data_IF_230726888471
#
_entry.id   IF_230726888471
#
_cell.length_a   1.000
_cell.length_b   1.000
_cell.length_c   1.000
_cell.angle_alpha   90.00
_cell.angle_beta   90.00
_cell.angle_gamma   90.00
#
_symmetry.space_group_name_H-M   'P 1'
#
loop_
_entity.id
_entity.type
_entity.pdbx_description
1 polymer ?
#
# COMPACT_ATOMS: atom_id res chain seq x y z
N UNK A 1 -4.28 40.30 73.32
CA UNK A 1 -4.81 41.05 71.69
C UNK A 1 -5.77 40.28 71.04
N UNK A 2 -6.99 40.85 71.05
CA UNK A 2 -7.96 40.29 70.44
C UNK A 2 -8.72 40.84 69.15
N UNK A 3 -8.25 40.58 68.02
CA UNK A 3 -8.17 41.41 66.85
C UNK A 3 -9.72 40.99 66.57
N UNK A 4 -10.96 42.22 66.36
CA UNK A 4 -11.83 42.18 66.15
C UNK A 4 -12.23 42.17 64.27
N UNK A 5 -12.24 40.94 63.60
CA UNK A 5 -12.98 41.78 62.52
C UNK A 5 -14.67 42.02 62.31
N UNK A 6 -14.50 43.03 61.27
CA UNK A 6 -15.70 43.73 60.85
C UNK A 6 -16.36 43.13 60.13
N UNK A 7 -17.76 42.27 60.22
CA UNK A 7 -18.60 41.87 59.26
C UNK A 7 -18.55 42.40 58.45
N UNK A 8 -18.81 43.59 57.96
CA UNK A 8 -18.93 44.24 56.66
C UNK A 8 -18.02 43.95 56.07
N UNK A 9 -17.17 43.88 55.87
CA UNK A 9 -15.99 43.48 55.30
C UNK A 9 -15.54 42.11 54.76
N UNK A 10 -15.98 41.13 55.87
CA UNK A 10 -16.09 39.82 55.59
C UNK A 10 -17.37 39.39 54.52
N UNK A 11 -18.28 40.08 54.73
CA UNK A 11 -19.31 39.88 53.34
C UNK A 11 -18.82 40.25 52.10
N UNK A 12 -18.03 41.37 51.98
CA UNK A 12 -17.34 42.00 50.59
C UNK A 12 -16.68 40.71 50.13
N UNK A 13 -15.72 40.08 50.79
CA UNK A 13 -14.61 39.33 51.03
C UNK A 13 -15.24 38.12 50.45
N UNK A 14 -16.26 37.69 51.19
CA UNK A 14 -16.92 36.32 50.87
C UNK A 14 -17.38 36.58 49.19
N UNK A 15 -18.38 37.28 48.83
CA UNK A 15 -18.96 37.90 47.72
C UNK A 15 -17.81 37.98 46.35
N UNK A 16 -16.67 38.46 46.57
CA UNK A 16 -15.71 38.39 45.82
C UNK A 16 -14.85 36.89 45.72
N UNK A 17 -14.67 36.48 46.94
CA UNK A 17 -14.59 35.16 46.71
C UNK A 17 -15.61 33.91 46.01
N UNK A 18 -16.71 34.22 45.70
CA UNK A 18 -17.82 33.62 45.45
C UNK A 18 -18.01 34.03 43.81
N UNK A 19 -17.72 35.19 43.87
CA UNK A 19 -17.07 35.45 42.41
C UNK A 19 -15.99 34.68 41.54
N UNK A 20 -15.02 34.61 42.26
CA UNK A 20 -13.67 34.21 41.54
C UNK A 20 -14.30 32.72 42.01
N UNK A 21 -14.55 31.94 42.49
CA UNK A 21 -15.22 30.19 42.56
C UNK A 21 -15.98 30.37 41.23
N UNK A 22 -16.78 31.23 40.72
CA UNK A 22 -17.48 30.92 39.68
C UNK A 22 -16.47 30.62 38.60
N UNK A 23 -15.38 31.40 38.28
CA UNK A 23 -14.64 31.73 36.72
C UNK A 23 -13.76 30.98 37.44
N UNK A 24 -13.69 30.13 37.74
CA UNK A 24 -12.51 29.35 38.57
C UNK A 24 -12.65 27.65 37.74
N UNK A 25 -13.43 27.43 37.57
CA UNK A 25 -14.16 26.04 36.50
C UNK A 25 -14.63 26.61 35.60
N UNK A 26 -13.82 26.96 34.55
CA UNK A 26 -13.91 26.77 33.41
C UNK A 26 -13.55 25.23 32.67
N UNK A 27 -14.63 24.90 32.15
CA UNK A 27 -14.59 22.86 31.57
C UNK A 27 -13.53 23.23 30.82
N UNK A 28 -13.06 24.05 30.07
CA UNK A 28 -11.72 23.99 28.76
C UNK A 28 -10.48 23.76 30.02
N UNK A 29 -10.61 24.18 31.34
CA UNK A 29 -9.07 23.41 32.14
C UNK A 29 -9.18 21.64 32.10
N UNK A 30 -10.23 21.22 32.22
CA UNK A 30 -10.05 19.78 31.99
C UNK A 30 -10.46 19.43 30.37
N UNK A 31 -10.83 20.10 29.02
CA UNK A 31 -10.11 19.57 28.18
C UNK A 31 -8.70 19.19 27.71
N UNK A 32 -7.93 18.47 28.40
CA UNK A 32 -6.43 18.23 28.17
C UNK A 32 -6.82 17.16 27.74
N UNK A 33 -8.19 15.95 27.03
CA UNK A 33 -7.80 14.93 26.18
C UNK A 33 -7.70 15.38 24.53
N UNK A 34 -7.56 16.53 24.23
CA UNK A 34 -7.16 16.58 22.75
C UNK A 34 -5.55 16.85 22.94
N UNK A 35 -5.09 16.06 22.44
CA UNK A 35 -3.57 15.18 22.27
C UNK A 35 -2.56 16.56 20.92
N UNK A 36 -2.03 17.69 21.84
CA UNK A 36 -1.30 18.22 21.09
C UNK A 36 -0.63 18.23 20.06
N UNK A 37 -0.06 16.88 20.07
CA UNK A 37 1.10 15.62 19.09
C UNK A 37 0.00 15.27 17.74
N UNK A 38 -1.33 15.17 17.97
CA UNK A 38 -2.15 14.68 16.88
C UNK A 38 -2.45 15.85 16.12
N UNK A 39 -2.32 15.94 14.41
CA UNK A 39 -2.79 16.68 13.47
C UNK A 39 -4.13 16.72 13.61
N UNK A 40 -5.02 17.28 13.85
CA UNK A 40 -6.50 17.87 13.52
C UNK A 40 -6.76 17.34 11.59
N UNK A 41 -7.82 16.47 11.91
CA UNK A 41 -8.39 16.22 10.61
C UNK A 41 -8.45 16.98 9.68
N UNK A 42 -9.05 19.12 9.78
CA UNK A 42 -9.04 19.78 9.20
C UNK A 42 -7.22 20.22 8.61
N UNK A 43 -6.25 19.82 9.02
CA UNK A 43 -5.05 20.38 8.75
C UNK A 43 -4.55 19.25 7.91
N UNK A 44 -5.19 18.13 7.84
CA UNK A 44 -4.72 16.88 6.89
C UNK A 44 -4.95 17.91 5.36
N UNK A 45 -3.93 18.10 4.68
CA UNK A 45 -4.29 18.09 3.22
C UNK A 45 -4.18 17.14 2.46
N UNK A 46 -5.17 17.17 0.93
CA UNK A 46 -5.14 16.18 0.45
C UNK A 46 -3.63 15.64 -0.01
N UNK A 47 -2.85 17.10 -0.29
CA UNK A 47 -1.45 16.82 -0.90
C UNK A 47 -0.36 16.50 -0.08
N UNK A 48 -0.81 15.98 1.34
CA UNK A 48 -0.52 15.61 2.35
C UNK A 48 -0.33 14.13 2.69
N UNK A 49 -1.92 13.81 2.34
CA UNK A 49 -2.30 12.30 2.34
C UNK A 49 -1.85 11.46 1.23
N UNK A 50 -2.17 11.81 0.16
CA UNK A 50 -2.07 11.16 -1.36
C UNK A 50 -0.55 10.52 -1.16
N UNK A 51 0.76 10.98 -1.22
CA UNK A 51 1.67 10.06 -1.05
C UNK A 51 2.10 9.53 -0.42
N UNK A 52 1.65 9.23 1.61
CA UNK A 52 1.61 9.07 2.59
C UNK A 52 0.78 7.57 2.29
N UNK A 53 -0.05 7.81 1.56
CA UNK A 53 -1.29 6.45 1.03
C UNK A 53 -0.78 5.99 0.07
N UNK A 54 0.03 6.31 -1.15
CA UNK A 54 0.93 5.93 -2.22
C UNK A 54 2.09 5.06 -1.17
N UNK A 55 2.40 5.45 -0.67
CA UNK A 55 3.86 4.40 -0.03
C UNK A 55 3.13 3.34 1.01
N UNK A 56 2.20 3.62 1.62
CA UNK A 56 1.50 2.36 2.49
C UNK A 56 0.99 1.77 1.43
N UNK A 57 0.62 1.45 0.35
CA UNK A 57 0.18 0.80 -0.73
C UNK A 57 1.23 0.12 -1.42
N UNK A 58 2.39 0.96 -1.55
CA UNK A 58 3.90 0.60 -1.82
C UNK A 58 4.46 -1.41 -0.78
N UNK A 59 4.19 -0.48 0.35
CA UNK A 59 4.30 -1.45 1.54
C UNK A 59 3.16 -2.72 1.12
N UNK A 60 1.66 -2.48 1.18
CA UNK A 60 0.90 -3.66 0.75
C UNK A 60 1.09 -4.32 -0.11
N UNK A 61 1.97 -3.73 -1.48
CA UNK A 61 2.71 -4.62 -2.43
C UNK A 61 3.41 -5.69 -2.26
N UNK A 62 4.50 -4.77 -1.55
CA UNK A 62 5.48 -5.69 -0.91
C UNK A 62 5.58 -7.23 -0.58
N UNK A 63 4.19 -7.05 0.54
CA UNK A 63 3.83 -8.24 1.65
C UNK A 63 3.05 -9.03 0.76
N UNK A 64 1.95 -8.71 -0.88
CA UNK A 64 1.71 -9.53 -1.78
C UNK A 64 2.72 -9.98 -2.45
N UNK A 65 3.57 -9.27 -3.10
CA UNK A 65 4.56 -9.91 -3.65
C UNK A 65 5.23 -10.64 -2.78
N UNK A 66 5.84 -10.75 -1.33
CA UNK A 66 7.10 -11.52 -0.69
C UNK A 66 6.65 -12.97 -0.65
N UNK A 67 4.91 -13.14 -0.23
CA UNK A 67 4.25 -13.92 0.11
C UNK A 67 4.29 -14.98 -1.02
N UNK A 68 3.72 -14.33 -2.22
CA UNK A 68 3.34 -14.94 -3.08
C UNK A 68 4.26 -15.73 -4.23
N UNK A 69 5.64 -14.96 -4.01
CA UNK A 69 6.81 -14.90 -4.37
C UNK A 69 7.46 -16.60 -3.84
N UNK A 70 7.13 -17.18 -2.48
CA UNK A 70 7.63 -17.86 -2.21
C UNK A 70 6.51 -18.95 -2.48
N UNK A 71 5.06 -18.74 -2.26
CA UNK A 71 4.27 -19.86 -3.01
C UNK A 71 4.41 -20.23 -4.19
N UNK A 72 5.25 -19.11 -5.49
CA UNK A 72 5.36 -19.45 -6.74
C UNK A 72 6.36 -20.04 -7.09
N UNK A 73 7.25 -20.12 -5.86
CA UNK A 73 8.84 -21.11 -5.92
C UNK A 73 9.79 -19.85 -6.73
N UNK A 74 9.71 -18.73 -6.45
CA UNK A 74 10.57 -17.64 -6.59
C UNK A 74 11.96 -17.61 -5.53
N UNK A 75 10.82 -17.53 -4.07
CA UNK A 75 11.97 -17.26 -3.01
C UNK A 75 11.75 -18.70 -2.32
N UNK A 76 12.90 -19.28 -2.04
CA UNK A 76 13.38 -20.46 -0.89
C UNK A 76 13.37 -19.64 0.46
N UNK A 77 13.02 -20.22 1.58
CA UNK A 77 13.09 -19.97 2.90
C UNK A 77 12.78 -21.05 4.02
N UNK A 78 13.56 -21.09 5.20
CA UNK A 78 13.54 -22.20 6.13
C UNK A 78 12.62 -22.57 6.99
N UNK A 79 11.24 -22.47 6.04
CA UNK A 79 10.21 -23.01 6.62
C UNK A 79 8.86 -22.01 6.71
N UNK A 80 8.65 -21.45 5.47
CA UNK A 80 7.56 -20.43 4.95
C UNK A 80 6.59 -21.46 3.98
N UNK A 81 6.11 -20.10 3.37
CA UNK A 81 4.88 -21.02 2.59
C UNK A 81 5.13 -21.87 1.55
N UNK A 82 6.75 -21.86 0.69
CA UNK A 82 7.35 -22.71 0.37
C UNK A 82 7.99 -23.94 0.65
N UNK A 83 7.54 -23.93 2.07
CA UNK A 83 7.03 -25.53 2.57
C UNK A 83 5.97 -25.74 2.67
N UNK A 84 4.64 -25.45 2.57
CA UNK A 84 3.27 -25.50 2.40
C UNK A 84 2.79 -25.18 4.06
N UNK A 85 4.07 -24.43 5.10
CA UNK A 85 3.73 -23.97 5.88
C UNK A 85 2.25 -23.18 5.62
N UNK A 86 1.21 -23.23 6.82
CA UNK A 86 0.15 -21.92 7.04
C UNK A 86 1.46 -20.90 7.29
N UNK A 87 0.62 -19.39 6.58
CA UNK A 87 1.61 -18.39 6.33
C UNK A 87 0.17 -17.55 6.85
N UNK A 88 0.57 -16.10 7.80
CA UNK A 88 -0.11 -15.53 8.22
C UNK A 88 0.06 -14.49 6.96
N UNK A 89 -0.96 -13.63 6.60
CA UNK A 89 -1.12 -12.66 6.13
C UNK A 89 -1.22 -11.25 6.38
N UNK A 90 -1.53 -10.78 7.80
CA UNK A 90 -1.58 -10.22 8.34
C UNK A 90 -0.61 -8.93 8.04
N UNK A 91 0.94 -8.46 7.67
CA UNK A 91 1.18 -7.38 6.95
C UNK A 91 0.02 -7.03 5.59
N UNK A 92 0.27 -7.97 4.38
CA UNK A 92 -0.63 -7.36 3.67
C UNK A 92 -1.96 -6.55 3.96
N UNK A 93 -3.25 -7.79 4.78
CA UNK A 93 -3.87 -7.19 5.29
C UNK A 93 -3.96 -5.94 5.95
N UNK A 94 -3.15 -5.61 6.89
CA UNK A 94 -3.02 -4.27 7.75
C UNK A 94 -2.68 -3.04 6.58
N UNK A 95 -1.46 -3.25 5.71
CA UNK A 95 -1.17 -1.88 5.05
C UNK A 95 -2.41 -1.77 4.11
N UNK A 96 -2.96 -2.87 3.54
CA UNK A 96 -4.37 -2.46 2.57
C UNK A 96 -4.95 -1.95 3.12
N UNK A 97 -5.75 -2.61 4.15
CA UNK A 97 -7.06 -1.44 5.21
C UNK A 97 -6.37 -0.46 5.61
N UNK A 98 -5.57 -0.03 6.39
CA UNK A 98 -4.96 0.53 7.46
C UNK A 98 -4.74 1.84 7.02
N UNK A 99 -3.57 1.40 5.83
CA UNK A 99 -2.73 2.34 5.65
C UNK A 99 -2.70 2.86 3.79
N UNK A 100 -3.84 1.96 3.22
CA UNK A 100 -4.60 1.92 1.90
C UNK A 100 -5.94 2.23 1.86
N UNK A 101 -7.05 1.65 1.88
CA UNK A 101 -7.80 2.05 1.65
C UNK A 101 -8.68 2.77 2.44
N UNK A 102 -8.47 2.76 3.81
CA UNK A 102 -9.13 3.86 4.97
C UNK A 102 -8.85 5.36 4.38
N UNK A 103 -7.31 5.35 4.02
CA UNK A 103 -6.82 6.54 3.95
C UNK A 103 -7.79 7.56 2.30
N UNK A 104 -7.49 5.90 1.35
CA UNK A 104 -8.22 6.36 -0.09
C UNK A 104 -9.56 7.02 0.09
N UNK A 105 -10.56 6.42 1.17
CA UNK A 105 -12.02 7.15 1.46
C UNK A 105 -11.71 7.88 2.11
N UNK A 106 -10.89 8.68 2.89
CA UNK A 106 -11.21 9.96 3.42
C UNK A 106 -10.41 10.55 2.41
N UNK A 107 -9.53 10.03 1.68
CA UNK A 107 -9.08 11.23 0.35
C UNK A 107 -10.49 11.68 -0.74
N UNK A 108 -11.23 10.69 -1.00
CA UNK A 108 -12.44 10.77 -1.50
C UNK A 108 -12.85 11.91 -1.06
N UNK A 109 -13.62 11.38 0.63
CA UNK A 109 -14.55 12.44 1.34
C UNK A 109 -14.17 13.79 1.19
N UNK A 110 -12.98 13.67 1.39
CA UNK A 110 -12.28 15.17 1.03
C UNK A 110 -11.89 15.68 -0.11
N UNK A 111 -12.01 15.53 -1.30
CA UNK A 111 -11.91 15.98 -2.28
C UNK A 111 -13.52 16.29 -3.03
N UNK A 112 -14.46 15.45 -2.16
CA UNK A 112 -15.82 16.19 -2.43
C UNK A 112 -15.73 17.72 -1.92
N UNK A 113 -15.56 17.55 -0.66
CA UNK A 113 -15.87 18.52 0.06
C UNK A 113 -15.18 19.99 -0.39
N UNK A 114 -14.08 19.39 -1.04
CA UNK A 114 -13.45 20.74 -2.11
C UNK A 114 -13.47 20.84 -3.01
N UNK A 115 -14.40 19.80 -3.82
CA UNK A 115 -14.49 20.02 -5.54
C UNK A 115 -12.90 19.58 -6.06
N UNK A 116 -12.32 18.59 -5.39
CA UNK A 116 -11.24 18.84 -6.01
C UNK A 116 -11.28 16.76 -6.73
N UNK A 117 -11.59 16.76 -7.37
CA UNK A 117 -11.90 15.20 -8.24
C UNK A 117 -11.03 14.51 -8.32
N UNK A 118 -9.30 15.53 -9.25
CA UNK A 118 -8.72 14.68 -9.74
C UNK A 118 -7.96 13.79 -8.63
N UNK A 119 -8.46 14.91 -7.27
CA UNK A 119 -7.94 13.21 -5.87
C UNK A 119 -8.57 12.57 -5.80
N UNK A 120 -10.10 12.03 -6.32
CA UNK A 120 -11.05 11.50 -5.65
C UNK A 120 -10.47 10.80 -6.72
N UNK A 121 -10.04 10.82 -8.42
CA UNK A 121 -10.06 9.64 -9.18
C UNK A 121 -8.88 9.13 -9.47
N UNK A 122 -8.38 9.82 -8.77
CA UNK A 122 -6.43 8.35 -8.23
C UNK A 122 -6.84 7.78 -7.34
N UNK A 123 -7.55 8.72 -6.30
CA UNK A 123 -7.92 7.36 -5.27
C UNK A 123 -8.76 6.52 -5.38
N UNK A 124 -9.86 5.86 -6.28
CA UNK A 124 -10.80 5.33 -6.67
C UNK A 124 -9.90 4.21 -7.71
N UNK A 125 -9.08 4.80 -8.71
CA UNK A 125 -7.87 4.04 -9.20
C UNK A 125 -7.29 2.85 -8.01
N UNK A 126 -7.02 3.53 -7.14
CA UNK A 126 -5.80 2.92 -6.12
C UNK A 126 -6.28 1.87 -5.43
N UNK A 127 -8.13 2.72 -5.31
CA UNK A 127 -8.81 1.62 -4.35
C UNK A 127 -9.16 -0.24 -5.09
N UNK A 128 -9.21 0.74 -6.52
CA UNK A 128 -9.37 -0.65 -7.07
C UNK A 128 -8.30 -1.41 -7.56
N UNK A 129 -7.48 -1.13 -7.42
CA UNK A 129 -5.71 -1.13 -7.47
C UNK A 129 -5.48 -2.57 -6.03
N UNK A 130 -5.61 -1.91 -4.95
CA UNK A 130 -5.87 -2.40 -3.55
C UNK A 130 -6.67 -3.87 -3.52
N UNK A 131 -8.11 -3.51 -4.01
CA UNK A 131 -8.73 -4.47 -3.84
C UNK A 131 -9.42 -5.81 -4.54
N UNK A 132 -8.02 -5.61 -5.79
CA UNK A 132 -7.74 -7.10 -6.75
C UNK A 132 -7.00 -7.91 -6.05
N UNK A 133 -6.10 -6.76 -5.31
CA UNK A 133 -4.62 -8.00 -4.39
C UNK A 133 -5.62 -8.43 -3.40
N UNK A 134 -6.47 -7.86 -2.71
CA UNK A 134 -7.16 -8.50 -1.40
C UNK A 134 -7.88 -9.43 -1.57
N UNK A 135 -8.42 -9.12 -2.74
CA UNK A 135 -9.85 -10.47 -3.40
C UNK A 135 -9.29 -11.48 -3.94
N UNK A 136 -7.95 -11.36 -4.48
CA UNK A 136 -7.13 -12.26 -5.02
C UNK A 136 -6.53 -13.35 -4.03
N UNK A 137 -6.34 -12.68 -3.00
CA UNK A 137 -5.72 -13.46 -1.27
C UNK A 137 -6.64 -14.00 -0.85
N UNK A 138 -7.94 -13.76 -0.26
CA UNK A 138 -8.29 -13.81 0.29
C UNK A 138 -10.23 -14.29 -0.06
N UNK A 139 -10.01 -14.00 -1.07
CA UNK A 139 -11.46 -14.56 -2.13
C UNK A 139 -12.56 -13.08 -1.63
N UNK A 140 -13.63 -13.41 -0.20
CA UNK A 140 -14.75 -12.50 0.10
C UNK A 140 -14.12 -11.37 1.14
N UNK A 141 -14.11 -10.03 1.34
CA UNK A 141 -13.46 -9.56 1.66
C UNK A 141 -14.55 -8.39 2.57
N UNK A 142 -14.10 -7.63 3.30
CA UNK A 142 -14.78 -6.00 3.59
C UNK A 142 -14.73 -5.14 3.20
N UNK A 143 -15.73 -4.67 1.98
CA UNK A 143 -15.53 -2.97 1.88
C UNK A 143 -16.80 -2.12 1.68
N UNK A 144 -18.15 -2.65 1.27
CA UNK A 144 -19.40 -1.83 1.39
C UNK A 144 -19.42 -1.44 2.90
N UNK A 145 -19.13 -1.41 4.08
CA UNK A 145 -19.21 -1.47 5.06
C UNK A 145 -18.00 -1.47 6.00
N UNK A 146 -16.34 -1.33 5.44
CA UNK A 146 -15.37 -1.37 6.17
C UNK A 146 -15.11 0.09 6.65
N UNK A 147 -15.58 0.90 6.05
CA UNK A 147 -15.10 2.06 6.44
C UNK A 147 -15.97 3.01 7.54
N UNK A 148 -16.67 2.62 7.93
CA UNK A 148 -17.77 2.99 8.60
C UNK A 148 -17.58 2.91 9.89
N UNK A 149 -16.60 3.79 10.92
CA UNK A 149 -16.34 4.15 12.05
C UNK A 149 -16.94 3.80 13.60
N UNK A 150 -18.54 3.67 13.20
CA UNK A 150 -19.29 2.86 14.01
C UNK A 150 -19.87 1.15 13.87
N UNK A 151 -19.11 1.04 12.81
CA UNK A 151 -19.60 -0.70 12.20
C UNK A 151 -18.13 -1.53 12.51
N UNK A 152 -18.15 -1.93 14.03
CA UNK A 152 -16.60 -2.38 14.34
C UNK A 152 -16.61 -3.90 13.80
N UNK A 153 -17.65 -4.29 13.03
CA UNK A 153 -18.09 -5.92 12.56
C UNK A 153 -18.63 -6.11 10.71
N UNK A 154 -18.00 -5.18 10.06
CA UNK A 154 -18.22 -4.91 8.60
C UNK A 154 -18.22 -5.92 8.05
N UNK A 155 -19.54 -6.53 7.32
CA UNK A 155 -20.28 -7.63 6.47
C UNK A 155 -18.73 -7.71 5.42
N UNK A 156 -18.06 -9.07 4.85
CA UNK A 156 -17.18 -9.67 3.40
C UNK A 156 -18.61 -9.54 2.65
N UNK A 157 -17.81 -8.57 1.62
CA UNK A 157 -18.24 -8.99 0.24
C UNK A 157 -18.19 -10.04 -0.53
N UNK A 158 -18.89 -10.90 -1.37
CA UNK A 158 -18.15 -10.91 -2.10
C UNK A 158 -17.55 -10.94 -3.48
N UNK A 159 -16.06 -11.70 -3.71
CA UNK A 159 -15.43 -11.94 -4.52
C UNK A 159 -16.38 -11.23 -5.39
N UNK A 160 -17.06 -11.74 -6.57
CA UNK A 160 -17.62 -10.97 -7.49
C UNK A 160 -18.35 -9.86 -7.15
N UNK A 161 -18.93 -9.40 -6.36
CA UNK A 161 -19.20 -8.32 -5.74
C UNK A 161 -18.21 -6.71 -5.95
N UNK A 162 -17.05 -7.38 -5.37
CA UNK A 162 -15.66 -6.71 -5.36
C UNK A 162 -15.06 -6.51 -6.70
N UNK A 163 -15.42 -7.76 -7.78
CA UNK A 163 -14.69 -7.36 -9.54
C UNK A 163 -15.95 -5.83 -9.76
N UNK A 164 -17.14 -5.99 -8.91
CA UNK A 164 -18.32 -5.07 -10.01
C UNK A 164 -17.96 -3.38 -9.77
N UNK A 165 -17.13 -3.89 -7.85
CA UNK A 165 -16.69 -2.58 -7.43
C UNK A 165 -15.79 -1.86 -8.28
N UNK A 166 -14.67 -2.53 -8.36
CA UNK A 166 -13.78 -2.45 -8.91
C UNK A 166 -13.59 -2.09 -10.33
N UNK A 167 -14.94 -2.34 -11.00
CA UNK A 167 -15.07 -1.87 -12.29
C UNK A 167 -15.64 -0.23 -12.43
N UNK A 168 -16.65 -0.64 -11.32
CA UNK A 168 -17.16 1.01 -11.59
C UNK A 168 -16.25 2.18 -10.39
N UNK A 169 -14.96 1.93 -9.67
CA UNK A 169 -14.26 2.88 -8.73
C UNK A 169 -13.43 2.93 -10.70
N UNK A 170 -13.05 2.56 -11.07
CA UNK A 170 -12.31 2.54 -12.12
C UNK A 170 -12.65 3.45 -13.43
N UNK A 171 -13.91 3.28 -13.22
CA UNK A 171 -15.07 4.21 -14.79
C UNK A 171 -15.48 5.46 -13.80
N UNK A 172 -15.49 5.54 -12.78
CA UNK A 172 -15.60 6.89 -12.06
C UNK A 172 -14.47 7.22 -11.69
N UNK A 173 -13.59 7.08 -11.66
CA UNK A 173 -12.06 7.49 -11.30
C UNK A 173 -11.52 7.94 -13.00
N UNK A 174 -11.51 7.23 -14.15
CA UNK A 174 -11.68 8.21 -15.13
C UNK A 174 -12.44 9.26 -15.23
N UNK A 175 -13.36 9.16 -15.06
CA UNK A 175 -14.45 10.18 -15.09
C UNK A 175 -14.15 11.76 -14.41
N UNK A 176 -13.92 11.31 -13.23
CA UNK A 176 -13.30 12.36 -11.74
C UNK A 176 -12.26 12.78 -12.42
N UNK A 177 -10.94 12.03 -12.79
CA UNK A 177 -10.03 12.82 -13.82
C UNK A 177 -9.82 13.46 -15.20
N UNK A 178 -11.80 13.83 -15.55
CA UNK A 178 -11.81 14.43 -16.75
C UNK A 178 -12.66 15.70 -16.19
N UNK A 179 -12.93 16.03 -15.32
CA UNK A 179 -13.70 17.07 -14.98
C UNK A 179 -12.32 18.38 -14.30
N UNK A 180 -13.23 19.66 -14.56
CA UNK A 180 -12.51 20.13 -13.65
C UNK A 180 -12.48 20.12 -12.39
N UNK A 181 -11.22 20.86 -12.03
CA UNK A 181 -10.84 20.46 -10.55
C UNK A 181 -10.41 22.00 -9.73
N UNK A 182 -10.72 22.01 -8.60
CA UNK A 182 -9.85 23.18 -8.21
C UNK A 182 -8.48 22.67 -7.13
N UNK A 183 -8.20 21.70 -7.23
CA UNK A 183 -6.75 21.04 -6.48
C UNK A 183 -6.54 19.84 -7.33
N UNK A 184 -5.04 19.70 -8.13
CA UNK A 184 -4.78 18.62 -8.40
C UNK A 184 -3.88 17.64 -7.67
N UNK A 185 -3.15 16.48 -8.18
CA UNK A 185 -2.07 16.00 -7.83
C UNK A 185 -0.87 16.71 -8.35
N UNK A 186 0.50 17.06 -8.08
CA UNK A 186 1.05 17.44 -8.73
C UNK A 186 2.76 16.56 -8.26
N UNK A 187 3.59 17.03 -9.39
CA UNK A 187 5.12 15.99 -9.36
C UNK A 187 5.26 16.01 -7.99
N UNK A 188 5.45 16.87 -6.96
CA UNK A 188 5.41 16.35 -5.59
C UNK A 188 4.81 15.44 -4.42
N UNK A 189 3.88 15.16 -4.80
CA UNK A 189 2.68 14.87 -4.03
C UNK A 189 2.25 13.58 -4.68
N UNK A 190 2.22 12.98 -6.03
CA UNK A 190 1.77 12.23 -6.52
C UNK A 190 3.52 11.47 -6.91
N UNK A 191 3.36 10.07 -6.34
CA UNK A 191 4.77 9.62 -6.52
C UNK A 191 4.64 8.47 -7.37
N UNK A 192 3.51 8.16 -7.63
CA UNK A 192 3.78 7.23 -9.08
C UNK A 192 3.54 8.21 -10.42
N UNK A 193 3.30 9.00 -10.65
CA UNK A 193 2.87 9.35 -12.38
C UNK A 193 3.25 10.92 -12.47
N UNK A 194 3.38 11.47 -10.83
CA UNK A 194 3.79 12.96 -10.89
C UNK A 194 3.00 13.89 -10.84
N UNK A 195 1.56 13.85 -11.15
CA UNK A 195 0.75 14.58 -11.41
C UNK A 195 -0.11 14.52 -12.83
N UNK A 196 0.48 13.55 -13.42
CA UNK A 196 -0.03 13.02 -14.87
C UNK A 196 -1.01 12.51 -14.83
N UNK A 197 -2.93 13.11 -14.65
CA UNK A 197 -3.42 12.48 -14.95
C UNK A 197 -3.84 11.75 -16.38
N UNK A 198 -3.03 12.06 -17.49
CA UNK A 198 -3.31 10.93 -18.76
C UNK A 198 -2.61 9.81 -18.35
N UNK A 199 -1.54 9.92 -17.55
CA UNK A 199 -0.90 8.49 -16.85
C UNK A 199 -1.80 7.73 -16.30
N UNK A 200 -2.63 8.43 -14.95
CA UNK A 200 -3.60 7.76 -14.13
C UNK A 200 -5.01 6.96 -14.89
N UNK A 201 -4.87 7.86 -15.87
CA UNK A 201 -6.07 7.01 -16.81
C UNK A 201 -6.30 5.95 -17.78
N UNK A 202 -4.55 5.99 -18.63
CA UNK A 202 -4.09 4.93 -19.36
C UNK A 202 -3.34 3.36 -18.35
N UNK A 203 -3.51 3.83 -16.86
CA UNK A 203 -3.10 2.85 -16.09
C UNK A 203 -4.39 2.47 -15.33
N UNK A 204 -5.51 3.23 -15.41
CA UNK A 204 -7.12 3.04 -14.92
C UNK A 204 -7.12 1.55 -15.94
N UNK A 205 -7.42 2.35 -17.48
CA UNK A 205 -8.12 1.02 -18.63
C UNK A 205 -6.76 -0.23 -18.31
N UNK A 206 -5.70 -0.10 -18.35
CA UNK A 206 -4.94 -1.19 -18.19
C UNK A 206 -4.98 -2.22 -17.25
N UNK A 207 -5.56 -1.83 -16.15
CA UNK A 207 -6.07 -2.63 -14.74
C UNK A 207 -7.69 -3.17 -14.79
N UNK A 208 -8.19 -2.48 -16.21
CA UNK A 208 -9.40 -2.24 -16.65
C UNK A 208 -8.80 -3.74 -17.36
N UNK A 209 -8.21 -3.77 -18.43
CA UNK A 209 -7.85 -4.80 -19.25
C UNK A 209 -7.26 -6.04 -18.16
N UNK A 210 -6.42 -6.28 -17.54
CA UNK A 210 -5.60 -6.81 -16.65
C UNK A 210 -6.89 -8.03 -16.39
N UNK A 211 -7.92 -7.28 -15.66
CA UNK A 211 -8.88 -7.82 -14.70
C UNK A 211 -9.67 -8.55 -15.79
N UNK A 212 -10.03 -7.87 -16.76
CA UNK A 212 -10.82 -8.57 -17.53
C UNK A 212 -9.97 -10.02 -17.87
N UNK A 213 -9.25 -10.11 -17.89
CA UNK A 213 -8.45 -11.41 -17.92
C UNK A 213 -8.34 -12.52 -16.87
N UNK A 214 -8.91 -11.90 -15.54
CA UNK A 214 -8.95 -13.05 -14.69
C UNK A 214 -10.27 -13.81 -14.85
N UNK A 215 -11.07 -13.44 -15.55
CA UNK A 215 -12.07 -14.47 -16.44
C UNK A 215 -12.04 -14.98 -17.30
N UNK A 216 -10.53 -15.25 -17.35
CA UNK A 216 -10.29 -16.47 -18.05
C UNK A 216 -11.19 -17.79 -18.41
N UNK A 217 -11.04 -18.36 -17.12
CA UNK A 217 -11.52 -19.77 -16.74
C UNK A 217 -13.30 -19.92 -16.85
N UNK A 218 -13.90 -18.66 -17.15
CA UNK A 218 -15.34 -18.92 -17.25
C UNK A 218 -16.22 -18.52 -18.64
N UNK A 219 -14.84 -17.98 -19.10
CA UNK A 219 -15.17 -17.74 -20.70
C UNK A 219 -13.70 -17.15 -20.96
N UNK A 220 -12.75 -17.79 -22.11
CA UNK A 220 -11.62 -16.97 -22.14
C UNK A 220 -11.41 -16.48 -23.43
N UNK A 221 -12.43 -16.27 -24.37
CA UNK A 221 -12.61 -15.80 -25.55
C UNK A 221 -13.20 -14.46 -25.57
N UNK A 222 -14.13 -14.36 -24.67
CA UNK A 222 -15.04 -12.83 -23.97
C UNK A 222 -13.87 -12.55 -23.24
N UNK A 223 -13.36 -12.77 -22.63
CA UNK A 223 -12.26 -12.28 -21.42
C UNK A 223 -11.38 -11.89 -22.50
N UNK A 224 -10.68 -12.43 -23.52
CA UNK A 224 -9.64 -11.83 -24.25
C UNK A 224 -10.00 -10.62 -25.43
N UNK A 225 -11.50 -10.48 -25.75
CA UNK A 225 -11.91 -9.78 -26.46
C UNK A 225 -12.16 -8.30 -25.69
N UNK A 226 -12.71 -8.50 -24.91
CA UNK A 226 -12.77 -7.59 -23.37
C UNK A 226 -11.39 -6.84 -23.49
N UNK A 227 -10.57 -7.79 -23.17
CA UNK A 227 -9.20 -7.26 -22.85
C UNK A 227 -8.45 -6.33 -24.25
N UNK A 228 -8.83 -6.69 -25.28
CA UNK A 228 -8.25 -6.07 -26.67
C UNK A 228 -9.21 -4.59 -26.77
N UNK A 229 -10.21 -5.23 -26.34
CA UNK A 229 -11.02 -3.95 -26.65
C UNK A 229 -11.07 -2.41 -25.54
N UNK A 230 -10.32 -3.07 -24.49
CA UNK A 230 -10.25 -2.16 -23.75
C UNK A 230 -8.13 -1.18 -23.89
N UNK A 231 -7.38 -2.27 -24.64
CA UNK A 231 -5.94 -2.27 -24.84
C UNK A 231 -5.86 -1.43 -26.34
N UNK A 232 -7.11 -1.36 -26.85
CA UNK A 232 -7.56 -0.20 -28.58
C UNK A 232 -7.59 1.11 -27.77
N UNK A 233 -7.39 1.45 -26.33
CA UNK A 233 -8.08 2.83 -26.07
C UNK A 233 -6.20 3.23 -25.75
N UNK A 234 -6.19 4.24 -25.26
CA UNK A 234 -4.82 4.85 -24.90
C UNK A 234 -4.81 4.43 -23.41
N UNK A 235 -3.58 3.89 -22.96
CA UNK A 235 -2.80 2.49 -22.74
C UNK A 235 -1.53 2.84 -21.99
N UNK A 236 -0.79 2.07 -21.29
CA UNK A 236 0.64 2.30 -21.35
C UNK A 236 1.16 1.19 -22.21
N UNK A 237 2.12 2.12 -23.14
CA UNK A 237 2.67 1.95 -24.58
C UNK A 237 4.57 1.62 -24.06
N UNK A 238 5.19 1.89 -23.01
CA UNK A 238 6.43 1.56 -22.27
C UNK A 238 6.76 1.90 -21.03
N UNK A 239 8.14 1.64 -20.78
CA UNK A 239 8.90 1.22 -19.51
C UNK A 239 8.31 3.19 -18.61
N UNK A 240 8.57 3.43 -19.63
CA UNK A 240 8.72 5.19 -19.06
C UNK A 240 6.95 5.50 -18.69
N UNK A 241 5.83 5.02 -18.82
CA UNK A 241 4.63 5.11 -18.10
C UNK A 241 4.47 3.74 -17.09
N UNK A 242 5.84 3.32 -16.84
CA UNK A 242 4.95 2.22 -15.76
C UNK A 242 4.91 3.17 -14.50
N UNK A 243 3.64 2.33 -13.39
CA UNK A 243 3.29 2.35 -12.24
C UNK A 243 4.17 2.27 -11.21
N UNK A 244 5.44 3.03 -10.94
CA UNK A 244 6.40 2.78 -10.45
C UNK A 244 6.71 3.39 -9.16
N UNK A 245 6.53 3.00 -8.09
CA UNK A 245 6.74 3.53 -6.44
C UNK A 245 8.83 3.99 -6.65
N UNK A 246 9.17 5.15 -7.12
CA UNK A 246 10.54 5.15 -6.56
C UNK A 246 10.94 5.32 -5.31
N UNK A 247 12.01 4.59 -4.95
CA UNK A 247 12.42 4.89 -3.68
C UNK A 247 13.79 5.47 -3.46
N UNK A 248 14.25 5.65 -2.60
CA UNK A 248 15.43 6.29 -2.45
C UNK A 248 16.52 6.27 -1.18
N UNK A 249 17.51 6.91 -0.81
CA UNK A 249 18.05 6.71 0.26
C UNK A 249 17.43 6.60 1.78
N UNK A 250 16.27 7.23 1.66
CA UNK A 250 15.71 7.83 3.32
C UNK A 250 14.91 6.71 2.97
N UNK A 251 13.88 6.61 2.06
CA UNK A 251 12.97 5.57 1.78
C UNK A 251 13.13 4.55 0.99
N UNK A 252 14.03 3.27 1.83
CA UNK A 252 14.58 2.56 0.74
C UNK A 252 13.73 1.27 1.01
N UNK A 253 13.91 0.78 -0.84
CA UNK A 253 13.08 -0.08 -1.17
C UNK A 253 12.43 -1.42 -0.23
N UNK A 254 11.30 -2.01 0.05
CA UNK A 254 11.34 -3.06 1.18
C UNK A 254 12.18 -4.05 0.60
N UNK A 255 12.43 -4.56 -0.65
CA UNK A 255 12.97 -5.82 -1.05
C UNK A 255 14.45 -5.42 -0.68
N UNK A 256 14.73 -4.66 -0.39
CA UNK A 256 16.25 -3.69 -0.43
C UNK A 256 16.32 -4.01 1.44
N UNK A 257 15.71 -3.18 1.62
CA UNK A 257 16.26 -3.21 3.30
C UNK A 257 15.59 -4.36 4.27
N UNK A 258 14.59 -5.38 3.90
CA UNK A 258 14.02 -6.28 4.15
C UNK A 258 14.55 -7.50 4.09
N UNK A 259 15.14 -7.55 2.84
CA UNK A 259 16.05 -8.64 2.43
C UNK A 259 17.09 -8.96 1.98
N UNK A 260 17.78 -8.05 1.62
CA UNK A 260 19.18 -7.54 0.77
C UNK A 260 19.90 -7.38 2.07
N UNK A 261 19.58 -6.33 2.86
CA UNK A 261 20.63 -5.63 4.21
C UNK A 261 19.88 -6.45 5.18
N UNK A 262 19.05 -7.49 5.51
CA UNK A 262 18.60 -8.17 6.06
C UNK A 262 19.66 -9.39 6.21
N UNK A 263 19.76 -9.74 5.17
CA UNK A 263 20.66 -11.23 4.99
C UNK A 263 21.73 -10.84 5.20
N UNK A 264 22.32 -10.11 4.43
CA UNK A 264 24.18 -9.13 5.27
C UNK A 264 24.11 -9.00 6.28
N UNK A 265 23.27 -7.95 7.16
CA UNK A 265 23.12 -7.99 8.61
C UNK A 265 23.28 -9.25 9.44
N UNK A 266 22.91 -10.53 9.14
CA UNK A 266 22.47 -11.44 9.98
C UNK A 266 21.13 -12.19 10.71
N UNK A 267 20.30 -11.26 9.86
CA UNK A 267 19.37 -11.58 9.84
C UNK A 267 17.97 -11.71 8.69
N UNK A 268 18.63 -13.29 8.41
CA UNK A 268 18.16 -14.19 7.35
C UNK A 268 16.73 -13.86 7.43
N UNK A 269 16.42 -13.70 5.77
CA UNK A 269 14.55 -14.17 5.38
C UNK A 269 14.46 -14.97 4.68
N UNK A 270 15.34 -14.31 2.65
CA UNK A 270 14.96 -15.77 1.93
C UNK A 270 16.14 -15.27 1.13
N UNK A 271 16.33 -16.56 0.06
CA UNK A 271 17.24 -16.66 -0.86
C UNK A 271 16.33 -17.03 -2.53
N UNK A 272 16.88 -16.86 -3.20
CA UNK A 272 16.55 -17.55 -4.47
C UNK A 272 16.16 -19.14 -4.36
N UNK A 273 15.15 -18.90 -5.17
CA UNK A 273 14.46 -20.65 -5.28
C UNK A 273 15.24 -21.31 -6.62
N UNK A 274 15.87 -22.24 -5.89
CA UNK A 274 16.14 -23.69 -7.03
C UNK A 274 15.68 -23.36 -8.27
N UNK A 275 14.36 -23.67 -7.99
CA UNK A 275 13.35 -23.30 -9.20
C UNK A 275 13.52 -22.46 -10.27
N UNK A 276 13.42 -21.47 -9.86
CA UNK A 276 13.77 -19.67 -10.94
C UNK A 276 15.41 -19.65 -11.32
N UNK A 277 16.15 -20.05 -10.53
CA UNK A 277 17.89 -20.25 -11.12
C UNK A 277 17.79 -21.35 -12.05
N UNK A 278 17.52 -22.98 -11.46
CA UNK A 278 17.30 -23.76 -12.51
C UNK A 278 16.97 -24.02 -14.13
N UNK A 279 15.46 -22.67 -13.79
CA UNK A 279 15.01 -21.85 -14.98
C UNK A 279 15.58 -20.99 -15.67
N UNK A 280 16.50 -20.10 -15.35
CA UNK A 280 17.03 -18.81 -15.29
C UNK A 280 18.11 -19.75 -16.20
N UNK A 281 18.88 -20.68 -15.35
CA UNK A 281 20.22 -21.05 -15.98
C UNK A 281 20.55 -21.87 -16.93
N UNK A 282 19.30 -22.41 -17.94
CA UNK A 282 19.27 -23.58 -18.79
C UNK A 282 19.34 -24.64 -17.94
N UNK A 283 19.01 -24.93 -17.03
CA UNK A 283 18.64 -26.33 -16.32
C UNK A 283 17.57 -27.02 -16.91
N UNK A 284 16.58 -26.36 -16.44
CA UNK A 284 15.11 -26.77 -16.71
C UNK A 284 14.84 -26.48 -17.84
N UNK A 285 14.82 -25.80 -18.83
CA UNK A 285 14.90 -24.99 -20.18
C UNK A 285 15.66 -25.58 -21.34
N UNK A 286 16.79 -25.77 -21.03
CA UNK A 286 17.69 -25.52 -21.86
C UNK A 286 18.28 -24.69 -22.51
N UNK A 287 17.74 -23.48 -21.69
CA UNK A 287 17.80 -21.98 -22.21
C UNK A 287 18.20 -21.18 -21.48
N UNK A 288 19.57 -20.34 -21.37
CA UNK A 288 20.01 -19.58 -20.36
C UNK A 288 19.65 -18.19 -20.63
N UNK A 289 19.13 -17.55 -19.36
CA UNK A 289 18.59 -16.20 -19.11
C UNK A 289 19.25 -15.07 -18.63
N UNK A 290 19.85 -14.18 -19.54
CA UNK A 290 20.95 -13.21 -19.77
C UNK A 290 20.48 -12.21 -18.30
N UNK A 291 19.41 -12.21 -17.86
CA UNK A 291 18.86 -11.63 -16.58
C UNK A 291 19.53 -12.48 -15.26
N UNK A 292 19.69 -13.65 -15.28
CA UNK A 292 20.57 -14.21 -14.04
C UNK A 292 21.23 -13.65 -13.22
N UNK A 293 22.52 -12.83 -14.33
CA UNK A 293 23.22 -12.03 -13.18
C UNK A 293 22.77 -10.61 -12.91
N UNK A 294 21.81 -10.04 -13.35
CA UNK A 294 21.00 -8.74 -12.54
C UNK A 294 20.28 -9.21 -11.74
N UNK A 295 19.67 -10.30 -11.73
CA UNK A 295 18.36 -10.97 -10.50
C UNK A 295 19.33 -11.20 -9.39
N UNK A 296 19.84 -12.30 -9.64
CA UNK A 296 21.38 -13.05 -8.27
C UNK A 296 22.23 -12.52 -8.29
N UNK A 297 22.95 -12.36 -6.68
CA UNK A 297 24.28 -12.24 -6.71
C UNK A 297 24.71 -13.38 -6.28
N UNK A 298 26.13 -13.38 -6.67
CA UNK A 298 27.18 -15.01 -5.66
C UNK A 298 27.18 -14.17 -4.53
N UNK A 299 27.30 -15.45 -3.63
CA UNK A 299 28.27 -15.27 -2.39
C UNK A 299 29.56 -14.91 -2.20
N UNK A 300 29.72 -13.67 -2.08
CA UNK A 300 31.43 -13.38 -2.21
C UNK A 300 32.33 -14.27 -1.33
N UNK A 301 31.98 -15.32 -0.53
CA UNK A 301 32.40 -16.42 0.55
C UNK A 301 33.03 -16.84 -0.48
N UNK A 302 33.21 -17.68 -1.52
CA UNK A 302 33.11 -18.66 -2.79
C UNK A 302 33.55 -18.04 -4.10
N UNK A 303 34.51 -17.35 -4.02
CA UNK A 303 34.71 -16.68 -5.22
C UNK A 303 35.25 -17.81 -6.65
N UNK A 304 35.25 -18.52 -6.08
CA UNK A 304 35.83 -19.95 -7.14
C UNK A 304 34.66 -20.51 -7.27
N UNK A 305 33.34 -20.61 -7.25
CA UNK A 305 32.21 -20.94 -7.58
C UNK A 305 31.53 -20.18 -9.22
N UNK A 306 31.78 -21.02 -9.87
CA UNK A 306 31.03 -20.59 -11.26
C UNK A 306 29.62 -21.19 -11.84
N UNK A 307 29.18 -22.09 -10.84
CA UNK A 307 27.47 -22.28 -11.00
C UNK A 307 26.63 -21.44 -10.30
N UNK A 308 25.49 -21.36 -10.63
CA UNK A 308 24.56 -20.90 -10.21
C UNK A 308 23.09 -21.84 -9.31
N UNK A 309 23.64 -22.21 -8.65
CA UNK A 309 22.52 -22.61 -7.33
C UNK A 309 21.87 -21.79 -6.82
N UNK A 310 20.36 -22.00 -6.62
CA UNK A 310 19.18 -21.40 -5.63
C UNK A 310 19.00 -22.43 -4.59
N UNK A 311 18.45 -21.95 -3.47
CA UNK A 311 17.99 -22.64 -2.63
C UNK A 311 17.06 -23.35 -2.61
N UNK A 312 16.77 -24.59 -2.11
CA UNK A 312 15.98 -25.78 -2.20
C UNK A 312 15.19 -25.23 -1.82
N UNK A 313 13.46 -25.02 -1.52
CA UNK A 313 12.72 -24.56 -0.93
C UNK A 313 11.98 -25.53 0.09
N UNK A 314 11.98 -24.85 1.56
CA UNK A 314 11.74 -25.40 2.76
C UNK A 314 12.76 -26.02 3.73
N UNK A 315 14.14 -26.13 2.78
CA UNK A 315 15.18 -26.85 3.17
C UNK A 315 16.54 -25.52 3.50
N UNK A 316 16.64 -24.39 3.10
CA UNK A 316 17.27 -23.65 3.10
C UNK A 316 18.97 -24.30 2.49
N UNK A 317 19.31 -23.53 2.42
CA UNK A 317 20.82 -23.37 1.85
C UNK A 317 20.57 -23.11 0.17
N UNK A 318 22.08 -22.32 -0.34
CA UNK A 318 21.94 -22.50 -1.90
C UNK A 318 23.31 -21.13 -1.97
N UNK A 319 23.75 -20.88 -3.00
CA UNK A 319 25.28 -20.24 -3.26
C UNK A 319 25.06 -18.64 -3.99
N UNK A 320 23.60 -18.73 -4.24
CA UNK A 320 22.69 -16.93 -4.68
C UNK A 320 22.36 -16.31 -3.32
N UNK A 321 22.40 -15.29 -3.26
CA UNK A 321 21.84 -14.18 -2.64
C UNK A 321 21.23 -12.94 -3.48
N UNK A 322 20.33 -12.16 -2.47
CA UNK A 322 20.06 -11.23 -2.80
C UNK A 322 21.03 -9.71 -2.42
N UNK A 323 21.44 -9.19 -3.29
CA UNK A 323 22.29 -7.99 -3.13
C UNK A 323 22.07 -7.01 -3.60
N UNK A 324 22.69 -5.78 -2.69
CA UNK A 324 22.13 -4.75 -2.90
C UNK A 324 22.54 -3.95 -4.39
N UNK A 325 23.43 -4.48 -5.16
CA UNK A 325 23.35 -4.10 -6.63
C UNK A 325 22.42 -4.45 -7.17
N UNK A 326 21.43 -5.47 -7.22
CA UNK A 326 21.13 -6.11 -7.98
C UNK A 326 19.51 -5.42 -8.07
N UNK A 327 18.78 -5.82 -9.39
CA UNK A 327 17.52 -4.93 -9.62
C UNK A 327 16.42 -4.70 -8.74
N UNK A 328 16.40 -5.88 -7.35
CA UNK A 328 15.12 -5.63 -6.41
C UNK A 328 15.47 -4.73 -5.33
N UNK A 329 17.24 -4.41 -5.43
CA UNK A 329 17.05 -3.24 -4.29
C UNK A 329 17.35 -1.99 -4.54
N UNK A 330 16.43 -1.57 -6.21
CA UNK A 330 16.54 -0.32 -6.59
C UNK A 330 15.32 0.14 -6.36
#
# INVERSE_FOLDING_TARGET
MTIKFNLKYISKILAVGAIIATTACSDDFFDVNDDPTRISESRVTLSALLPATEEGIGRANYSFAFSTAQICQHISSGGGADSHNEIRFDGGWSNTYLSGLANLNVIIQKAGEQNAPHYAGVAKIMSAYLLAGATSAWENIPYTEAFDIKNLKPKYDSQESIYQKMTMLLDEGIADLAKTSTLSPTPTNDLFFKGSLTQWRRFANLLKARYAMHFTLKNATTAANNALTILAKDTLIGNADDAQLVFNDRNLNPWHSGVALANVTGNFSVRHSAQLIDAMSGVTFGVWDPRLPLIAGRLTANASQTTWIGAENGAGGGNLDFVAASWHSR
#
